data_IF_282312187934
#
_entry.id   IF_282312187934
#
_cell.length_a   1.000
_cell.length_b   1.000
_cell.length_c   1.000
_cell.angle_alpha   90.00
_cell.angle_beta   90.00
_cell.angle_gamma   90.00
#
_symmetry.space_group_name_H-M   'P 1'
#
loop_
_entity.id
_entity.type
_entity.pdbx_description
1 polymer ?
#
# COMPACT_ATOMS: atom_id res chain seq x y z
N UNK A 1 -13.88 -3.84 11.35
CA UNK A 1 -12.60 -4.45 11.60
C UNK A 1 -11.97 -3.52 11.98
N UNK A 2 -11.08 -4.01 12.52
CA UNK A 2 -9.80 -2.91 12.74
C UNK A 2 -8.63 -3.44 12.12
N UNK A 3 -7.80 -2.48 11.14
CA UNK A 3 -6.61 -2.75 10.24
C UNK A 3 -5.80 -1.53 11.16
N UNK A 4 -4.44 -2.17 11.06
CA UNK A 4 -3.21 -1.78 12.21
C UNK A 4 -2.54 -1.59 10.90
N UNK A 5 -1.73 -0.14 10.45
CA UNK A 5 -0.53 -0.33 9.55
C UNK A 5 0.76 0.46 9.70
N UNK A 6 1.85 -0.28 10.00
CA UNK A 6 2.85 0.28 11.05
C UNK A 6 3.97 0.30 9.83
N UNK A 7 4.82 1.44 9.48
CA UNK A 7 5.77 1.61 8.65
C UNK A 7 7.08 1.87 9.59
N UNK A 8 7.96 1.43 8.97
CA UNK A 8 9.54 2.13 9.50
C UNK A 8 9.94 2.53 8.48
N UNK A 9 10.04 3.90 8.22
CA UNK A 9 10.88 4.89 7.06
C UNK A 9 11.95 5.60 7.93
N UNK A 10 12.94 4.55 6.81
CA UNK A 10 14.67 5.33 6.43
C UNK A 10 14.23 6.03 5.44
N UNK A 11 15.29 7.53 5.52
CA UNK A 11 15.94 8.46 3.85
C UNK A 11 17.09 8.62 4.98
N UNK A 12 17.84 8.31 4.06
CA UNK A 12 19.35 8.90 4.53
C UNK A 12 19.62 8.33 5.91
N UNK A 13 19.81 9.09 6.54
CA UNK A 13 20.05 8.96 8.43
C UNK A 13 19.15 9.05 9.13
N UNK A 14 17.67 9.79 8.54
CA UNK A 14 16.19 9.99 8.92
C UNK A 14 15.62 8.71 9.19
N UNK A 15 15.30 8.08 10.33
CA UNK A 15 14.02 7.11 11.16
C UNK A 15 12.76 7.58 11.48
N UNK A 16 11.35 7.23 10.89
CA UNK A 16 10.29 7.61 11.62
C UNK A 16 9.63 6.47 11.83
N UNK A 17 8.79 6.16 12.53
CA UNK A 17 7.70 5.07 12.70
C UNK A 17 6.06 5.59 12.42
N UNK A 18 5.43 5.50 11.86
CA UNK A 18 4.35 5.86 11.57
C UNK A 18 3.66 4.49 12.06
N UNK A 19 2.65 4.64 12.69
CA UNK A 19 1.51 3.53 13.14
C UNK A 19 0.30 4.10 13.06
N UNK A 20 -0.54 3.57 12.12
CA UNK A 20 -2.12 4.06 11.79
C UNK A 20 -2.92 3.09 12.36
N UNK A 21 -3.97 3.68 12.45
CA UNK A 21 -5.59 2.32 12.97
C UNK A 21 -6.32 2.85 11.92
N UNK A 22 -7.07 1.96 11.32
CA UNK A 22 -8.04 2.20 10.36
C UNK A 22 -9.45 1.32 10.75
N UNK A 23 -10.93 2.00 10.74
CA UNK A 23 -11.87 1.23 10.73
C UNK A 23 -12.22 0.99 9.13
N UNK A 24 -12.37 -0.92 8.94
CA UNK A 24 -12.36 -1.33 7.51
C UNK A 24 -12.82 -2.52 7.47
N UNK A 25 -12.98 -2.70 6.20
CA UNK A 25 -13.68 -4.12 5.66
C UNK A 25 -12.47 -5.20 5.29
N UNK A 26 -12.48 -6.95 5.52
CA UNK A 26 -11.35 -7.84 4.94
C UNK A 26 -12.87 -8.68 4.29
N UNK A 27 -12.14 -9.08 2.74
CA UNK A 27 -12.92 -9.50 2.01
C UNK A 27 -12.05 -10.38 1.46
N UNK A 28 -12.46 -11.70 0.79
CA UNK A 28 -11.82 -12.56 0.00
C UNK A 28 -12.91 -12.94 -1.66
N UNK A 29 -11.87 -12.32 -2.58
CA UNK A 29 -12.76 -12.92 -3.68
C UNK A 29 -11.16 -13.42 -4.91
N UNK A 30 -11.60 -14.55 -5.52
CA UNK A 30 -10.98 -15.28 -6.96
C UNK A 30 -9.16 -15.23 -6.00
N UNK A 31 -9.21 -15.91 -4.69
CA UNK A 31 -7.77 -16.04 -4.42
C UNK A 31 -7.41 -15.15 -3.95
N UNK A 32 -7.50 -13.82 -3.69
CA UNK A 32 -6.87 -12.60 -3.11
C UNK A 32 -7.93 -11.93 -2.01
N UNK A 33 -7.03 -11.16 -0.82
CA UNK A 33 -7.61 -10.75 0.12
C UNK A 33 -7.44 -9.22 -0.05
N UNK A 34 -8.86 -8.62 0.59
CA UNK A 34 -8.77 -7.05 0.54
C UNK A 34 -9.17 -6.75 1.86
N UNK A 35 -8.19 -6.12 2.18
CA UNK A 35 -8.51 -4.83 3.23
C UNK A 35 -8.80 -3.52 2.20
N UNK A 36 -9.97 -3.23 2.86
CA UNK A 36 -10.96 -1.89 2.39
C UNK A 36 -11.19 -0.64 3.44
N UNK A 37 -10.40 0.14 3.21
CA UNK A 37 -10.59 1.48 4.23
C UNK A 37 -10.90 2.67 3.92
N UNK A 38 -10.35 3.61 4.63
CA UNK A 38 -10.73 5.14 4.20
C UNK A 38 -9.26 5.78 5.20
N UNK A 39 -8.22 6.58 4.23
CA UNK A 39 -7.42 7.39 4.69
C UNK A 39 -7.65 8.00 5.48
N UNK A 40 -6.89 9.34 6.33
CA UNK A 40 -6.88 10.57 6.17
C UNK A 40 -7.51 11.38 5.71
N UNK A 41 -7.29 11.42 4.20
CA UNK A 41 -7.55 12.54 3.30
C UNK A 41 -8.58 11.81 2.63
N UNK A 42 -9.71 11.23 3.26
CA UNK A 42 -11.20 10.35 2.85
C UNK A 42 -10.94 9.98 1.71
N UNK A 43 -9.76 9.10 1.57
CA UNK A 43 -10.09 8.30 0.37
C UNK A 43 -9.95 6.75 0.26
N UNK A 44 -10.43 6.40 -0.26
CA UNK A 44 -10.78 4.85 -0.21
C UNK A 44 -9.36 4.21 -0.54
N UNK A 45 -9.42 3.79 0.04
CA UNK A 45 -7.66 2.43 0.09
C UNK A 45 -8.44 0.97 -0.31
N UNK A 46 -7.92 0.01 -0.94
CA UNK A 46 -7.98 -1.09 -1.01
C UNK A 46 -6.46 -1.89 -1.21
N UNK A 47 -6.35 -3.00 -0.22
CA UNK A 47 -4.91 -3.72 -0.20
C UNK A 47 -5.30 -4.65 -0.75
N UNK A 48 -4.91 -5.25 -2.24
CA UNK A 48 -4.96 -6.17 -2.30
C UNK A 48 -3.81 -7.59 -2.21
N UNK A 49 -4.31 -8.57 -1.73
CA UNK A 49 -2.87 -9.31 -1.65
C UNK A 49 -3.63 -10.94 -1.92
N UNK A 50 -1.90 -11.75 -2.35
CA UNK A 50 -1.72 -13.00 -2.16
C UNK A 50 -0.65 -13.53 -1.45
N UNK A 51 -0.45 -14.22 -1.85
CA UNK A 51 1.00 -14.84 -1.05
C UNK A 51 2.23 -14.51 -1.84
N UNK A 52 1.82 -13.87 -3.57
CA UNK A 52 3.23 -13.54 -3.92
C UNK A 52 3.53 -11.87 -4.19
N UNK A 53 1.81 -11.43 -4.52
CA UNK A 53 1.80 -9.38 -4.30
C UNK A 53 1.09 -9.16 -3.18
N UNK A 54 1.36 -7.90 -3.54
CA UNK A 54 -0.01 -6.82 -2.68
C UNK A 54 0.16 -5.25 -3.52
N UNK A 55 -0.86 -5.71 -3.71
CA UNK A 55 -1.21 -3.82 -4.88
C UNK A 55 -2.17 -3.17 -3.83
N UNK A 56 -1.29 -1.78 -3.60
CA UNK A 56 -2.37 -0.78 -2.49
C UNK A 56 -3.11 0.43 -3.54
N UNK A 57 -3.86 0.38 -3.74
CA UNK A 57 -4.83 1.31 -4.63
C UNK A 57 -5.03 2.64 -3.81
N UNK A 58 -4.85 3.72 -3.77
CA UNK A 58 -6.01 4.74 -3.05
C UNK A 58 -6.77 5.06 -4.38
N UNK A 59 -7.72 5.44 -4.31
CA UNK A 59 -8.93 5.90 -5.08
C UNK A 59 -9.30 7.44 -4.97
N UNK A 60 -7.81 8.32 -5.08
CA UNK A 60 -7.29 9.88 -5.29
C UNK A 60 -8.01 10.14 -6.82
N UNK A 61 -7.55 11.42 -7.12
CA UNK A 61 -8.31 11.83 -8.13
C UNK A 61 -6.99 12.39 -8.58
N UNK A 62 -5.90 11.83 -9.48
CA UNK A 62 -5.67 11.18 -9.87
C UNK A 62 -5.51 10.07 -9.21
N UNK A 63 -5.58 8.51 -9.36
CA UNK A 63 -5.39 7.27 -8.51
C UNK A 63 -4.01 7.40 -8.47
N UNK A 64 -3.53 6.70 -7.24
CA UNK A 64 -2.02 6.30 -6.73
C UNK A 64 -1.78 4.62 -6.23
N UNK A 65 -1.06 4.32 -7.18
CA UNK A 65 -1.30 2.56 -7.65
C UNK A 65 0.07 2.66 -6.83
N UNK A 66 0.80 1.56 -5.92
CA UNK A 66 1.67 0.64 -5.67
C UNK A 66 1.64 -0.74 -5.61
N UNK A 67 2.51 -1.06 -6.25
CA UNK A 67 2.69 -3.13 -6.22
C UNK A 67 4.04 -3.05 -5.34
N UNK A 68 3.96 -4.28 -4.73
CA UNK A 68 5.09 -5.36 -4.22
C UNK A 68 5.11 -6.21 -4.24
N UNK A 69 6.24 -7.07 -5.16
CA UNK A 69 6.25 -8.60 -5.53
C UNK A 69 7.33 -9.22 -4.87
N UNK A 70 6.88 -10.60 -4.45
CA UNK A 70 7.70 -10.86 -3.83
C UNK A 70 9.46 -11.39 -4.17
N UNK A 71 9.13 -11.39 -5.57
CA UNK A 71 10.38 -11.50 -6.32
C UNK A 71 10.63 -10.89 -7.90
N UNK A 72 10.22 -10.27 -7.79
CA UNK A 72 10.25 -9.39 -8.95
C UNK A 72 10.11 -7.58 -8.82
N UNK A 73 10.26 -6.43 -9.53
CA UNK A 73 10.70 -5.11 -9.36
C UNK A 73 8.89 -5.36 -9.78
N UNK A 74 8.57 -4.41 -8.63
CA UNK A 74 7.27 -3.30 -8.04
C UNK A 74 7.54 -2.10 -8.68
N UNK A 75 6.57 -1.31 -8.58
CA UNK A 75 6.63 -0.20 -8.90
C UNK A 75 5.34 0.85 -7.88
N UNK A 76 5.10 2.21 -8.05
CA UNK A 76 4.51 2.94 -7.74
C UNK A 76 4.28 4.29 -8.72
N UNK A 77 3.00 4.92 -8.90
CA UNK A 77 2.07 6.17 -9.67
C UNK A 77 1.53 6.58 -8.48
N UNK A 78 2.29 7.66 -8.73
CA UNK A 78 1.77 8.76 -7.22
C UNK A 78 1.89 10.11 -8.04
N UNK A 79 0.39 10.55 -8.16
CA UNK A 79 -0.04 12.13 -8.66
C UNK A 79 0.69 12.95 -7.68
N UNK A 80 1.44 14.05 -7.81
CA UNK A 80 2.37 14.85 -6.98
C UNK A 80 1.51 16.16 -7.48
N UNK A 81 1.77 17.82 -7.15
CA UNK A 81 1.96 18.93 -7.29
C UNK A 81 2.83 19.10 -8.11
N UNK A 82 3.90 18.60 -8.78
CA UNK A 82 4.70 18.32 -9.62
C UNK A 82 4.02 17.56 -11.01
N UNK A 83 3.16 16.49 -10.89
CA UNK A 83 2.72 16.18 -11.89
C UNK A 83 2.65 14.09 -11.13
N UNK A 84 2.55 13.48 -12.24
CA UNK A 84 2.84 12.23 -12.17
C UNK A 84 4.16 11.31 -12.34
N UNK A 85 4.73 11.33 -10.54
CA UNK A 85 5.87 10.67 -10.61
C UNK A 85 5.77 8.83 -10.50
N UNK A 86 6.65 8.28 -11.00
CA UNK A 86 6.94 6.96 -11.35
C UNK A 86 8.20 6.19 -9.81
N UNK A 87 7.85 5.46 -9.04
CA UNK A 87 8.90 4.79 -8.09
C UNK A 87 8.75 3.41 -9.22
N UNK A 88 9.93 2.78 -8.54
CA UNK A 88 10.78 1.52 -8.60
C UNK A 88 10.56 0.95 -7.06
N UNK A 89 10.10 -0.31 -7.22
CA UNK A 89 10.01 -0.73 -5.82
C UNK A 89 10.73 -1.88 -5.83
N UNK A 90 11.27 -2.11 -4.57
CA UNK A 90 12.04 -3.24 -4.91
C UNK A 90 11.82 -3.85 -3.48
N UNK A 91 11.34 -5.42 -3.42
CA UNK A 91 10.78 -5.43 -2.06
C UNK A 91 12.05 -7.30 -1.61
N UNK A 92 12.35 -6.75 -0.40
CA UNK A 92 13.41 -7.54 0.45
C UNK A 92 12.67 -8.92 0.74
N UNK A 93 11.83 -8.48 1.27
CA UNK A 93 10.90 -9.67 2.34
C UNK A 93 9.38 -9.51 1.51
N UNK A 94 9.02 -10.64 1.35
CA UNK A 94 6.82 -10.37 1.50
C UNK A 94 6.51 -11.82 2.15
N UNK A 95 5.41 -11.42 3.02
CA UNK A 95 5.53 -12.57 4.12
C UNK A 95 3.75 -12.59 4.43
N UNK A 96 3.39 -13.07 4.34
CA UNK A 96 2.02 -13.49 4.72
C UNK A 96 1.81 -14.27 5.97
N UNK A 97 1.14 -14.04 7.51
CA UNK A 97 0.94 -15.04 8.23
C UNK A 97 0.05 -15.06 8.90
#
# INVERSE_FOLDING_TARGET
MQIRIQNTIRFGEEMEIVDQYYQGEWKEKAGFQYLLYTNEEDEKVALKFSNDELVMTRFSSPKSIMRFYKNEYGGAIIPTPMGIQQFLITTDLFQLE
#
